data_IF_478504588998
#
_entry.id   IF_478504588998
#
_cell.length_a   1.000
_cell.length_b   1.000
_cell.length_c   1.000
_cell.angle_alpha   90.00
_cell.angle_beta   90.00
_cell.angle_gamma   90.00
#
_symmetry.space_group_name_H-M   'P 1'
#
loop_
_entity.id
_entity.type
_entity.pdbx_description
1 polymer ?
#
# COMPACT_ATOMS: atom_id res chain seq x y z
N UNK A 1 28.35 22.57 -16.69
CA UNK A 1 28.08 21.76 -16.01
C UNK A 1 26.69 22.20 -15.90
N UNK A 2 25.52 21.56 -16.73
CA UNK A 2 24.88 20.69 -16.97
C UNK A 2 24.38 19.21 -16.33
N UNK A 3 23.12 19.22 -15.66
CA UNK A 3 22.34 18.24 -15.38
C UNK A 3 21.57 18.44 -14.78
N UNK A 4 20.46 18.71 -15.29
CA UNK A 4 18.96 18.12 -16.13
C UNK A 4 18.52 18.52 -14.73
N UNK A 5 17.58 19.17 -14.55
CA UNK A 5 16.25 18.77 -13.67
C UNK A 5 15.49 18.35 -14.93
N UNK A 6 14.40 17.54 -14.59
CA UNK A 6 13.42 16.65 -15.45
C UNK A 6 14.38 15.75 -16.17
N UNK A 7 13.75 14.57 -15.01
CA UNK A 7 12.29 14.08 -15.67
C UNK A 7 12.33 12.61 -14.83
N UNK A 8 11.59 12.47 -13.96
CA UNK A 8 11.50 10.77 -13.33
C UNK A 8 9.81 10.60 -13.13
N UNK A 9 9.21 11.55 -13.60
CA UNK A 9 7.30 11.92 -12.75
C UNK A 9 6.39 11.41 -14.18
N UNK A 10 7.54 10.55 -14.87
CA UNK A 10 6.83 9.99 -16.03
C UNK A 10 6.17 8.25 -15.74
N UNK A 11 6.84 7.55 -14.72
CA UNK A 11 6.81 6.14 -14.45
C UNK A 11 5.10 6.07 -13.53
N UNK A 12 4.86 7.23 -13.22
CA UNK A 12 3.28 7.20 -12.06
C UNK A 12 2.06 7.28 -12.81
N UNK A 13 2.04 7.38 -14.40
CA UNK A 13 0.46 7.75 -15.41
C UNK A 13 0.51 5.87 -15.43
N UNK A 14 0.96 5.06 -15.52
CA UNK A 14 0.94 3.90 -16.38
C UNK A 14 -0.04 2.92 -15.35
N UNK A 15 -0.48 3.43 -14.54
CA UNK A 15 -1.70 2.66 -13.60
C UNK A 15 -3.01 2.86 -13.81
N UNK A 16 -3.24 3.84 -14.99
CA UNK A 16 -4.21 4.07 -15.40
C UNK A 16 -4.85 2.44 -16.35
N UNK A 17 -4.89 0.90 -15.81
CA UNK A 17 -5.41 0.16 -16.76
C UNK A 17 -5.79 -0.34 -15.61
N UNK A 18 -7.57 -0.47 -16.03
CA UNK A 18 -8.59 -1.63 -15.18
C UNK A 18 -8.23 -3.19 -15.03
N UNK A 19 -6.76 -3.42 -14.71
CA UNK A 19 -6.60 -4.79 -15.15
C UNK A 19 -5.86 -4.95 -13.36
N UNK A 20 -5.90 -3.75 -12.83
CA UNK A 20 -4.79 -3.92 -11.32
C UNK A 20 -5.75 -4.59 -10.05
N UNK A 21 -7.23 -4.65 -10.05
CA UNK A 21 -8.00 -4.95 -9.15
C UNK A 21 -8.16 -6.27 -9.10
N UNK A 22 -7.34 -7.01 -10.15
CA UNK A 22 -7.87 -8.67 -9.90
C UNK A 22 -6.77 -9.40 -8.98
N UNK A 23 -5.78 -8.97 -8.91
CA UNK A 23 -4.41 -9.08 -7.71
C UNK A 23 -4.77 -8.39 -6.58
N UNK A 24 -5.54 -8.15 -5.53
CA UNK A 24 -6.03 -7.10 -4.59
C UNK A 24 -6.41 -7.89 -3.35
N UNK A 25 -5.77 -7.98 -2.16
CA UNK A 25 -6.28 -8.60 -0.97
C UNK A 25 -6.63 -7.26 0.04
N UNK A 26 -7.46 -7.72 0.72
CA UNK A 26 -8.01 -7.13 1.57
C UNK A 26 -7.79 -7.41 3.11
N UNK A 27 -6.95 -6.06 3.81
CA UNK A 27 -6.81 -6.12 5.07
C UNK A 27 -7.73 -5.62 6.15
N UNK A 28 -8.06 -6.19 7.27
CA UNK A 28 -9.08 -5.38 7.84
C UNK A 28 -8.16 -4.63 9.08
N UNK A 29 -7.77 -3.57 9.19
CA UNK A 29 -7.58 -2.69 10.34
C UNK A 29 -8.44 -1.99 11.06
N UNK A 30 -8.26 -1.41 12.21
CA UNK A 30 -9.39 -0.91 13.50
C UNK A 30 -9.06 0.06 12.17
N UNK A 31 -10.79 0.31 11.75
CA UNK A 31 -10.84 1.67 11.86
C UNK A 31 -10.87 1.87 10.27
N UNK A 32 -10.41 1.32 9.52
CA UNK A 32 -10.45 1.33 8.05
C UNK A 32 -10.31 -0.31 7.55
N UNK A 33 -10.15 -0.58 6.15
CA UNK A 33 -9.79 -1.28 5.31
C UNK A 33 -8.82 -1.19 4.27
N UNK A 34 -8.12 -1.92 4.26
CA UNK A 34 -6.95 -1.40 3.26
C UNK A 34 -7.34 -2.39 2.15
N UNK A 35 -6.64 -1.93 0.61
CA UNK A 35 -6.88 -2.76 -0.41
C UNK A 35 -5.38 -2.91 -0.64
N UNK A 36 -4.43 -3.72 -0.74
CA UNK A 36 -2.93 -3.86 -0.82
C UNK A 36 -2.98 -4.99 -1.92
N UNK A 37 -2.03 -4.82 -3.09
CA UNK A 37 -1.48 -5.88 -3.72
C UNK A 37 -1.19 -7.19 -3.28
N UNK A 38 -1.61 -8.16 -3.83
CA UNK A 38 -2.01 -9.69 -3.48
C UNK A 38 0.01 -10.15 -3.27
N UNK A 39 0.41 -9.73 -4.15
CA UNK A 39 1.87 -10.19 -3.82
C UNK A 39 2.62 -9.66 -3.26
N UNK A 40 2.45 -8.58 -2.72
CA UNK A 40 2.87 -7.60 -1.46
C UNK A 40 3.02 -8.54 -0.82
N UNK A 41 1.40 -8.79 -0.08
CA UNK A 41 0.85 -9.53 1.20
C UNK A 41 1.95 -11.02 0.78
N UNK A 42 1.76 -11.77 0.08
CA UNK A 42 2.58 -12.57 0.03
C UNK A 42 3.77 -12.69 0.23
N UNK A 43 4.92 -11.29 0.08
CA UNK A 43 5.76 -10.90 0.21
C UNK A 43 6.28 -10.59 1.21
N UNK A 44 5.37 -10.14 2.35
CA UNK A 44 5.42 -9.68 3.71
C UNK A 44 5.10 -10.78 4.32
N UNK A 45 4.02 -11.69 4.07
CA UNK A 45 3.83 -12.80 4.83
C UNK A 45 5.00 -13.81 4.98
N UNK A 46 6.10 -14.05 3.68
CA UNK A 46 7.16 -14.76 3.49
C UNK A 46 8.27 -14.44 4.52
N UNK A 47 8.35 -13.35 4.41
CA UNK A 47 9.25 -12.56 5.51
C UNK A 47 8.96 -12.55 6.60
N UNK A 48 7.38 -12.19 7.30
CA UNK A 48 7.24 -12.59 8.49
C UNK A 48 7.03 -14.11 8.81
N UNK A 49 6.92 -15.08 8.55
CA UNK A 49 7.23 -16.41 8.59
C UNK A 49 5.31 -16.44 9.07
N UNK A 50 4.48 -16.04 9.39
CA UNK A 50 3.03 -16.04 9.64
C UNK A 50 2.08 -14.91 8.86
N UNK A 51 0.82 -15.14 8.39
CA UNK A 51 -0.07 -14.35 7.85
C UNK A 51 -0.66 -12.91 8.87
N UNK A 52 -1.10 -13.28 9.99
CA UNK A 52 -0.98 -12.72 11.05
C UNK A 52 -0.21 -11.38 11.21
N UNK A 53 1.19 -11.93 11.33
CA UNK A 53 2.20 -10.73 11.47
C UNK A 53 2.18 -9.84 10.42
N UNK A 54 2.39 -10.26 8.97
CA UNK A 54 2.50 -9.78 7.48
C UNK A 54 1.37 -8.42 7.89
N UNK A 55 -0.11 -9.21 8.07
CA UNK A 55 -1.23 -8.33 8.24
C UNK A 55 -1.35 -6.95 9.55
N UNK A 56 -0.56 -7.65 10.32
CA UNK A 56 -0.26 -6.52 11.63
C UNK A 56 0.42 -5.28 11.39
N UNK A 57 1.83 -5.81 10.46
CA UNK A 57 3.06 -4.68 10.20
C UNK A 57 2.37 -4.22 8.52
N UNK A 58 1.19 -3.98 7.72
CA UNK A 58 0.40 -3.88 6.87
C UNK A 58 -0.10 -2.54 7.62
N UNK A 59 -1.37 -3.02 9.14
CA UNK A 59 -2.23 -1.72 9.28
C UNK A 59 -1.29 -0.94 10.18
N UNK A 60 0.23 -1.59 11.19
CA UNK A 60 0.81 -0.51 11.53
C UNK A 60 1.72 0.52 10.45
N UNK A 61 1.79 0.10 8.89
CA UNK A 61 1.67 0.93 8.06
C UNK A 61 1.16 1.87 7.63
N UNK A 62 -0.06 1.47 8.04
CA UNK A 62 -1.18 2.32 7.24
C UNK A 62 -2.00 3.21 8.40
N UNK A 63 -1.15 2.99 9.97
CA UNK A 63 -2.00 3.83 11.07
C UNK A 63 -1.13 5.01 11.01
N UNK A 64 0.06 4.99 10.54
CA UNK A 64 1.15 6.38 10.51
C UNK A 64 0.30 7.50 9.49
N UNK A 65 -0.60 6.76 8.50
CA UNK A 65 -1.10 7.72 7.33
C UNK A 65 -2.15 8.53 8.58
N UNK A 66 -2.43 9.89 7.83
CA UNK A 66 -3.97 10.43 8.52
C UNK A 66 -4.89 10.41 7.09
N UNK A 67 -5.48 9.55 7.52
CA UNK A 67 -6.38 9.83 6.37
C UNK A 67 -7.73 10.77 7.26
N UNK A 68 -8.29 11.56 5.84
CA UNK A 68 -9.30 12.84 6.63
C UNK A 68 -10.28 12.62 5.27
N UNK A 69 -11.26 12.24 6.35
CA UNK A 69 -13.06 12.25 5.53
C UNK A 69 -13.03 10.72 5.09
N UNK A 70 -14.14 10.97 4.72
CA UNK A 70 -14.44 8.96 4.67
C UNK A 70 -14.27 8.78 3.34
N UNK A 71 -13.71 9.40 2.74
CA UNK A 71 -13.70 9.15 0.94
C UNK A 71 -12.29 7.88 1.13
N UNK A 72 -12.48 6.55 0.23
CA UNK A 72 -11.26 6.34 -0.29
C UNK A 72 -10.27 6.74 -0.43
N UNK A 73 -8.89 6.50 0.12
CA UNK A 73 -7.85 7.35 -0.59
C UNK A 73 -6.47 6.67 -0.93
N UNK A 74 -6.15 6.97 -1.83
CA UNK A 74 -4.52 6.43 -2.67
C UNK A 74 -3.53 6.81 -2.01
N UNK A 75 -2.64 5.93 -0.86
CA UNK A 75 -1.41 6.58 -0.30
C UNK A 75 -0.17 5.19 -0.91
N UNK A 76 1.14 5.98 -0.58
CA UNK A 76 2.48 5.09 -0.50
C UNK A 76 2.57 4.86 0.89
N UNK A 77 2.78 3.57 1.17
CA UNK A 77 3.02 3.06 2.85
C UNK A 77 4.71 2.71 2.77
N UNK A 78 5.65 2.38 3.76
CA UNK A 78 5.79 1.42 3.83
C UNK A 78 6.12 0.36 4.76
N UNK A 79 5.99 -1.01 4.70
CA UNK A 79 6.29 -1.81 5.71
C UNK A 79 7.59 -2.44 6.38
N UNK A 80 7.44 -2.25 7.19
CA UNK A 80 8.64 -2.45 8.53
C UNK A 80 8.24 -3.46 9.22
N UNK A 81 9.17 -4.63 9.38
CA UNK A 81 10.70 -4.53 9.26
C UNK A 81 11.22 -4.87 7.59
N UNK A 82 10.17 -5.16 6.99
CA UNK A 82 10.37 -5.76 5.22
C UNK A 82 10.83 -4.73 4.45
N UNK A 83 10.78 -3.79 4.98
CA UNK A 83 11.14 -2.29 3.91
C UNK A 83 10.71 -2.79 2.32
N UNK A 84 9.09 -2.69 2.46
CA UNK A 84 8.66 -3.32 0.87
C UNK A 84 8.23 -1.82 1.17
N UNK A 85 8.04 -1.25 0.00
CA UNK A 85 7.30 -0.12 -0.22
C UNK A 85 6.26 -0.56 -1.23
N UNK A 86 5.01 -0.26 -0.96
CA UNK A 86 4.04 0.05 -1.50
C UNK A 86 2.81 0.96 -1.61
N UNK A 87 1.88 0.87 -2.84
CA UNK A 87 0.38 1.71 -2.81
C UNK A 87 -0.51 0.92 -2.11
N UNK A 88 -1.05 1.68 -1.49
CA UNK A 88 -2.25 1.06 -0.92
C UNK A 88 -3.24 1.90 -1.00
N UNK A 89 -4.96 1.51 -0.67
CA UNK A 89 -6.14 1.95 -0.96
C UNK A 89 -6.63 1.96 -0.03
N UNK A 90 -7.10 3.31 0.87
CA UNK A 90 -6.94 2.90 2.33
C UNK A 90 -8.50 3.36 2.22
N UNK A 91 -9.82 2.71 2.74
CA UNK A 91 -11.16 2.52 2.84
C UNK A 91 -11.47 2.88 4.39
N UNK A 92 -12.18 4.31 4.29
CA UNK A 92 -12.89 4.40 6.37
C UNK A 92 -13.87 3.56 6.29
N UNK A 93 -14.11 2.62 7.55
CA UNK A 93 -14.82 2.10 7.73
C UNK A 93 -16.10 2.73 8.88
N UNK A 94 -16.01 3.67 9.09
CA UNK A 94 -17.20 4.50 9.49
C UNK A 94 -18.43 4.07 9.18
#
# INVERSE_FOLDING_TARGET
MKLTHLSAIAAVVALSSTAAFANVKQVKCQGFIIAVEEGIVAAAEEKAGSATEAEANICEAATQISVSGDDPEVHEIVILPYEIRTTVVMIPTD
#
